data_IF_817540170015
#
_entry.id   IF_817540170015
#
_cell.length_a   1.000
_cell.length_b   1.000
_cell.length_c   1.000
_cell.angle_alpha   90.00
_cell.angle_beta   90.00
_cell.angle_gamma   90.00
#
_symmetry.space_group_name_H-M   'P 1'
#
loop_
_entity.id
_entity.type
_entity.pdbx_description
1 polymer ?
#
# COMPACT_ATOMS: atom_id res chain seq x y z
N UNK A 1 27.99 85.02 -37.27
CA UNK A 1 28.39 83.57 -37.40
C UNK A 1 28.30 82.89 -35.55
N UNK A 2 27.63 82.12 -35.52
CA UNK A 2 27.41 81.16 -34.09
C UNK A 2 27.17 79.45 -34.10
N UNK A 3 28.30 79.42 -33.92
CA UNK A 3 28.86 77.40 -33.99
C UNK A 3 28.00 77.27 -33.03
N UNK A 4 26.61 76.65 -33.08
CA UNK A 4 26.43 75.62 -32.21
C UNK A 4 26.51 74.07 -32.08
N UNK A 5 27.12 73.52 -30.65
CA UNK A 5 27.67 72.13 -30.78
C UNK A 5 26.02 71.87 -29.50
N UNK A 6 26.10 70.56 -30.69
CA UNK A 6 24.80 69.47 -30.04
C UNK A 6 26.02 68.43 -29.80
N UNK A 7 25.53 68.59 -28.35
CA UNK A 7 26.26 67.03 -27.23
C UNK A 7 24.93 66.32 -27.28
N UNK A 8 25.59 64.58 -27.91
CA UNK A 8 24.77 63.71 -28.02
C UNK A 8 25.19 62.98 -26.67
N UNK A 9 23.98 62.53 -25.66
CA UNK A 9 23.94 62.28 -25.05
C UNK A 9 23.72 60.75 -25.07
N UNK A 10 24.68 59.56 -24.94
CA UNK A 10 24.33 58.21 -25.12
C UNK A 10 23.86 57.96 -23.78
N UNK A 11 22.80 57.13 -23.16
CA UNK A 11 22.54 56.26 -22.40
C UNK A 11 22.71 55.15 -22.45
N UNK A 12 23.77 54.47 -21.82
CA UNK A 12 24.23 53.25 -21.76
C UNK A 12 23.16 52.33 -20.94
N UNK A 13 21.79 51.66 -21.24
CA UNK A 13 21.09 50.61 -20.15
C UNK A 13 21.88 49.82 -20.27
N UNK A 14 22.40 49.56 -18.98
CA UNK A 14 23.06 47.99 -18.89
C UNK A 14 21.85 47.15 -18.43
N UNK A 15 21.80 46.27 -18.82
CA UNK A 15 20.88 44.97 -18.69
C UNK A 15 21.35 44.12 -17.64
N UNK A 16 21.17 44.15 -16.80
CA UNK A 16 21.30 43.45 -15.64
C UNK A 16 20.69 41.84 -15.42
N UNK A 17 21.06 41.02 -16.53
CA UNK A 17 20.78 39.76 -16.58
C UNK A 17 20.91 38.95 -15.08
N UNK A 18 19.64 39.09 -14.71
CA UNK A 18 19.33 37.81 -13.66
C UNK A 18 19.68 36.88 -13.71
N UNK A 19 20.47 35.96 -13.78
CA UNK A 19 20.50 34.61 -13.73
C UNK A 19 19.77 34.03 -12.74
N UNK A 20 18.39 33.17 -13.41
CA UNK A 20 17.76 32.20 -12.59
C UNK A 20 18.49 30.92 -12.36
N UNK A 21 18.24 30.76 -11.06
CA UNK A 21 19.23 29.96 -9.58
C UNK A 21 18.90 28.82 -11.07
N UNK A 22 20.30 28.04 -11.18
CA UNK A 22 20.46 26.76 -11.73
C UNK A 22 19.70 25.50 -10.78
N UNK A 23 19.18 24.86 -11.09
CA UNK A 23 17.96 24.17 -10.66
C UNK A 23 19.33 22.57 -10.49
N UNK A 24 19.89 23.04 -8.85
CA UNK A 24 20.54 21.61 -8.73
C UNK A 24 19.83 20.26 -9.78
N UNK A 25 21.06 19.59 -9.79
CA UNK A 25 20.97 18.39 -10.86
C UNK A 25 20.37 17.29 -9.75
N UNK A 26 19.35 16.81 -10.03
CA UNK A 26 18.80 15.77 -9.12
C UNK A 26 19.85 14.61 -9.06
N UNK A 27 19.85 14.05 -7.83
CA UNK A 27 21.32 13.24 -7.29
C UNK A 27 20.50 11.59 -8.27
N UNK A 28 21.70 11.01 -8.93
CA UNK A 28 21.48 9.59 -9.38
C UNK A 28 20.90 8.91 -8.58
N UNK A 29 19.77 7.62 -8.85
CA UNK A 29 18.99 7.01 -8.11
C UNK A 29 19.59 6.25 -7.10
N UNK A 30 20.93 5.13 -7.28
CA UNK A 30 21.66 4.69 -6.70
C UNK A 30 22.19 5.41 -5.36
N UNK A 31 22.41 6.85 -5.56
CA UNK A 31 22.91 7.67 -4.51
C UNK A 31 21.81 7.95 -3.68
N UNK A 32 20.69 7.88 -4.13
CA UNK A 32 19.15 8.33 -2.96
C UNK A 32 18.94 6.97 -2.14
N UNK A 33 19.44 5.54 -2.60
CA UNK A 33 19.30 4.45 -2.26
C UNK A 33 20.19 4.16 -1.37
N UNK A 34 21.98 4.76 -1.26
CA UNK A 34 23.27 4.92 -0.45
C UNK A 34 22.74 5.42 0.57
N UNK A 35 22.53 6.90 -0.19
CA UNK A 35 22.34 7.64 1.25
C UNK A 35 20.72 7.58 2.57
N UNK A 36 19.90 7.19 1.97
CA UNK A 36 18.16 7.19 2.27
C UNK A 36 17.73 5.89 2.55
N UNK A 37 18.02 4.82 1.34
CA UNK A 37 17.21 3.71 1.38
C UNK A 37 17.91 2.42 2.27
N UNK A 38 19.14 2.39 2.22
CA UNK A 38 20.02 1.28 3.38
C UNK A 38 19.85 0.95 4.29
N UNK A 39 19.58 2.55 5.38
CA UNK A 39 19.25 2.87 6.58
C UNK A 39 18.31 3.24 6.58
N UNK A 40 16.97 2.96 5.64
CA UNK A 40 15.76 3.17 6.29
C UNK A 40 15.04 2.04 6.55
N UNK A 41 14.33 2.26 7.51
CA UNK A 41 13.48 1.11 8.26
C UNK A 41 12.51 0.34 7.38
N UNK A 42 12.40 -0.80 7.05
CA UNK A 42 11.13 -1.52 6.22
C UNK A 42 10.46 -1.86 7.19
N UNK A 43 9.09 -1.81 7.08
CA UNK A 43 8.03 -2.74 7.68
C UNK A 43 7.12 -3.52 7.20
N UNK A 44 6.85 -4.06 7.19
CA UNK A 44 6.13 -5.75 6.60
C UNK A 44 4.35 -5.21 6.71
N UNK A 45 3.56 -4.91 5.99
CA UNK A 45 2.42 -4.35 6.03
C UNK A 45 1.18 -5.21 5.66
N UNK A 46 1.62 -6.73 5.14
CA UNK A 46 0.94 -7.57 5.00
C UNK A 46 0.95 -8.73 5.42
N UNK A 47 -0.37 -9.09 5.78
CA UNK A 47 -0.75 -10.73 6.58
C UNK A 47 -0.13 -11.72 5.18
N UNK A 48 0.23 -12.55 6.00
CA UNK A 48 0.38 -13.85 5.25
C UNK A 48 -0.48 -14.65 5.09
N UNK A 49 -0.78 -14.91 3.79
CA UNK A 49 -2.30 -16.09 3.10
C UNK A 49 -2.01 -17.11 3.44
N UNK A 50 -2.59 -17.98 4.51
CA UNK A 50 -2.79 -19.06 4.58
C UNK A 50 -4.38 -19.85 4.00
N UNK A 51 -4.80 -21.25 4.15
CA UNK A 51 -5.98 -21.40 4.11
C UNK A 51 -7.00 -21.07 5.35
N UNK A 52 -6.48 -20.54 6.27
CA UNK A 52 -7.07 -20.28 7.88
C UNK A 52 -7.25 -18.38 7.58
N UNK A 53 -7.20 -18.22 6.94
CA UNK A 53 -6.89 -16.35 6.72
C UNK A 53 -8.78 -15.91 6.73
N UNK A 54 -9.24 -15.14 7.51
CA UNK A 54 -10.21 -14.45 7.02
C UNK A 54 -10.50 -14.27 5.88
N UNK A 55 -11.72 -14.63 5.56
CA UNK A 55 -12.35 -14.24 4.10
C UNK A 55 -13.75 -14.30 4.08
N UNK A 56 -14.30 -13.03 3.58
CA UNK A 56 -15.94 -13.23 3.92
C UNK A 56 -16.56 -13.82 2.86
N UNK A 57 -17.83 -14.13 3.72
CA UNK A 57 -18.42 -15.62 3.71
C UNK A 57 -18.98 -16.14 2.07
N UNK A 58 -18.99 -15.26 1.63
CA UNK A 58 -19.53 -15.00 -0.42
C UNK A 58 -18.50 -15.98 -1.07
N UNK A 59 -17.29 -15.65 -0.71
CA UNK A 59 -15.90 -15.94 -1.77
C UNK A 59 -15.24 -17.61 -1.39
N UNK A 60 -15.50 -17.85 0.50
CA UNK A 60 -15.02 -19.03 0.41
C UNK A 60 -13.35 -19.28 0.58
N UNK A 61 -13.10 -20.02 1.80
CA UNK A 61 -11.05 -20.29 1.67
C UNK A 61 -10.59 -20.43 0.98
N UNK A 62 -9.29 -20.15 0.60
CA UNK A 62 -7.78 -20.93 -0.16
C UNK A 62 -7.86 -22.20 0.10
N UNK A 63 -6.98 -23.26 -1.08
CA UNK A 63 -6.64 -23.88 -0.61
C UNK A 63 -5.60 -24.26 -1.39
N UNK A 64 -4.68 -25.16 -0.29
CA UNK A 64 -3.33 -25.27 -0.81
C UNK A 64 -3.01 -26.76 -0.86
N UNK A 65 -2.26 -27.02 -1.86
CA UNK A 65 -1.04 -28.37 -1.87
C UNK A 65 -0.43 -29.10 -2.78
N UNK A 66 0.30 -29.77 -2.57
CA UNK A 66 1.53 -30.44 -3.63
C UNK A 66 0.87 -29.75 -5.51
N UNK A 67 1.65 -29.22 -5.86
CA UNK A 67 1.48 -29.43 -7.38
C UNK A 67 1.77 -30.38 -8.17
N UNK A 68 1.05 -31.16 -8.91
CA UNK A 68 1.43 -32.57 -9.37
C UNK A 68 1.45 -32.65 -11.11
N UNK A 69 2.57 -33.34 -11.52
CA UNK A 69 2.90 -33.83 -12.67
C UNK A 69 1.41 -34.30 -13.22
N UNK A 70 1.81 -33.28 -14.97
CA UNK A 70 0.36 -33.20 -15.38
C UNK A 70 0.15 -34.96 -16.34
N UNK A 71 1.47 -35.50 -15.95
CA UNK A 71 1.67 -36.77 -17.17
C UNK A 71 1.57 -38.12 -16.39
N UNK A 72 1.58 -37.69 -14.74
CA UNK A 72 1.39 -39.15 -14.27
C UNK A 72 0.48 -38.86 -13.04
N UNK A 73 0.43 -38.07 -13.05
CA UNK A 73 -0.88 -37.00 -11.68
C UNK A 73 0.03 -37.30 -10.20
N UNK A 74 1.37 -37.61 -9.89
CA UNK A 74 1.93 -37.78 -9.13
C UNK A 74 2.52 -36.29 -8.51
N UNK A 75 1.88 -36.24 -7.20
CA UNK A 75 3.09 -34.74 -6.72
C UNK A 75 4.30 -35.03 -6.96
N UNK A 76 4.95 -33.16 -6.96
CA UNK A 76 6.31 -33.35 -7.44
C UNK A 76 7.04 -33.56 -6.20
N UNK A 77 8.17 -34.43 -5.87
CA UNK A 77 9.08 -34.70 -4.38
C UNK A 77 10.84 -34.17 -5.15
N UNK A 78 11.24 -33.77 -3.49
CA UNK A 78 12.55 -33.79 -4.07
C UNK A 78 13.29 -35.00 -4.19
N UNK A 79 12.85 -36.07 -3.93
CA UNK A 79 13.34 -37.40 -4.03
C UNK A 79 13.32 -37.74 -5.79
N UNK A 80 12.38 -37.58 -5.99
CA UNK A 80 12.18 -37.95 -7.62
C UNK A 80 12.31 -37.09 -8.30
N UNK A 81 11.81 -35.56 -8.06
CA UNK A 81 12.11 -34.52 -9.58
C UNK A 81 13.34 -33.48 -9.04
N UNK A 82 13.97 -33.58 -8.17
CA UNK A 82 14.70 -32.31 -7.17
C UNK A 82 14.19 -31.13 -7.18
N UNK A 83 13.07 -31.20 -7.02
CA UNK A 83 12.04 -30.38 -6.33
C UNK A 83 10.47 -30.07 -6.43
N UNK A 84 10.30 -29.69 -5.66
CA UNK A 84 8.74 -29.56 -5.13
C UNK A 84 7.58 -28.37 -5.56
N UNK A 85 6.98 -28.14 -5.83
CA UNK A 85 6.04 -26.90 -6.68
C UNK A 85 4.86 -27.13 -5.34
N UNK A 86 3.92 -25.93 -5.32
CA UNK A 86 2.83 -25.97 -4.74
C UNK A 86 1.89 -25.03 -5.71
N UNK A 87 0.51 -26.08 -5.73
CA UNK A 87 -0.25 -25.55 -6.02
C UNK A 87 -1.38 -24.70 -4.93
N UNK A 88 -1.88 -23.94 -5.54
CA UNK A 88 -3.14 -22.10 -5.13
C UNK A 88 -4.15 -22.56 -5.85
N UNK A 89 -5.43 -23.14 -5.12
CA UNK A 89 -6.66 -22.56 -5.15
C UNK A 89 -7.15 -21.47 -4.63
N UNK A 90 -7.46 -20.45 -5.58
CA UNK A 90 -7.97 -19.00 -4.49
C UNK A 90 -9.09 -18.83 -4.95
N UNK A 91 -10.05 -18.68 -4.21
CA UNK A 91 -11.63 -18.62 -4.81
C UNK A 91 -11.44 -17.21 -5.28
N UNK A 92 -11.00 -16.27 -4.91
CA UNK A 92 -11.01 -14.79 -5.35
C UNK A 92 -9.72 -14.31 -5.34
N UNK A 93 -9.78 -12.84 -6.03
CA UNK A 93 -8.93 -12.26 -5.71
C UNK A 93 -8.76 -11.50 -4.60
N UNK A 94 -9.81 -11.26 -3.83
CA UNK A 94 -10.00 -11.01 -3.20
C UNK A 94 -9.81 -11.39 -1.27
N UNK A 95 -8.19 -11.26 -1.19
CA UNK A 95 -7.80 -12.40 -0.17
C UNK A 95 -7.03 -11.38 0.40
N UNK A 96 -6.64 -11.66 1.63
CA UNK A 96 -6.11 -10.99 3.21
C UNK A 96 -5.56 -9.50 2.70
N UNK A 97 -4.36 -9.42 2.39
CA UNK A 97 -3.92 -7.52 2.33
C UNK A 97 -3.93 -7.91 0.35
N UNK A 98 -5.17 -6.96 0.60
CA UNK A 98 -4.76 -6.75 -1.29
C UNK A 98 -5.47 -5.26 -1.42
N UNK A 99 -5.57 -4.95 -2.87
CA UNK A 99 -5.54 -3.96 -3.99
C UNK A 99 -6.45 -3.86 -4.57
N UNK A 100 -7.67 -2.99 -4.81
CA UNK A 100 -8.51 -3.04 -5.34
C UNK A 100 -8.79 -2.53 -6.54
N UNK A 101 -8.69 -2.42 -7.51
CA UNK A 101 -9.11 -1.62 -8.66
C UNK A 101 -10.15 -1.11 -8.82
N UNK A 102 -10.60 0.10 -9.53
CA UNK A 102 -12.16 0.58 -10.01
C UNK A 102 -12.81 -0.58 -10.53
N UNK A 103 -12.65 -1.10 -11.00
CA UNK A 103 -13.01 -2.43 -12.06
C UNK A 103 -13.74 -2.94 -10.91
N UNK A 104 -13.23 -3.24 -10.04
CA UNK A 104 -14.22 -4.24 -9.21
C UNK A 104 -15.48 -3.97 -8.72
N UNK A 105 -16.12 -2.77 -9.18
CA UNK A 105 -17.35 -2.25 -8.69
C UNK A 105 -17.76 -1.38 -9.80
N UNK A 106 -17.08 -0.71 -10.67
CA UNK A 106 -17.45 -0.31 -12.03
C UNK A 106 -16.60 -0.44 -13.37
N UNK A 107 -17.23 -1.64 -14.23
CA UNK A 107 -16.62 -1.80 -15.00
C UNK A 107 -16.30 -1.73 -16.05
N UNK A 108 -16.33 0.00 -16.37
CA UNK A 108 -16.02 1.14 -17.30
C UNK A 108 -14.44 1.45 -16.77
N UNK A 109 -13.92 1.17 -15.70
CA UNK A 109 -13.12 1.82 -14.87
C UNK A 109 -12.03 0.93 -14.94
N UNK A 110 -10.73 1.26 -14.35
CA UNK A 110 -9.51 0.02 -14.85
C UNK A 110 -9.52 -1.28 -13.70
N UNK A 111 -9.34 -2.18 -14.90
CA UNK A 111 -8.66 -3.57 -13.83
C UNK A 111 -7.11 -3.57 -13.31
N UNK A 112 -6.81 -4.24 -12.83
CA UNK A 112 -5.50 -4.29 -11.64
C UNK A 112 -4.07 -4.37 -12.87
N UNK A 113 -4.28 -5.18 -13.87
CA UNK A 113 -3.50 -5.10 -14.61
C UNK A 113 -3.44 -3.60 -15.42
N UNK A 114 -3.69 -2.93 -15.54
CA UNK A 114 -4.18 -1.62 -16.19
C UNK A 114 -3.92 -0.18 -15.09
N UNK A 115 -3.54 -0.81 -14.08
CA UNK A 115 -2.80 0.22 -13.12
C UNK A 115 -1.39 0.77 -13.16
N UNK A 116 -1.06 2.09 -13.68
CA UNK A 116 -0.15 2.51 -14.09
C UNK A 116 1.38 2.28 -13.36
N UNK A 117 2.51 1.90 -13.51
CA UNK A 117 4.03 0.91 -12.79
C UNK A 117 4.32 2.10 -11.92
N UNK A 118 3.90 3.71 -12.10
CA UNK A 118 4.13 5.07 -11.22
C UNK A 118 3.35 4.53 -10.27
N UNK A 119 1.97 4.12 -9.41
CA UNK A 119 2.28 3.46 -8.66
C UNK A 119 2.79 2.69 -7.24
N UNK A 120 3.90 2.26 -7.96
CA UNK A 120 5.07 1.34 -7.21
C UNK A 120 5.46 1.97 -5.54
N UNK A 121 5.63 3.23 -5.68
CA UNK A 121 6.42 3.85 -4.85
C UNK A 121 6.12 5.76 -4.35
N UNK A 122 5.46 5.19 -3.16
CA UNK A 122 4.44 6.77 -2.71
C UNK A 122 4.86 6.98 -1.50
N UNK A 123 4.60 8.51 -1.29
CA UNK A 123 4.69 9.30 -0.17
C UNK A 123 3.58 8.20 0.69
N UNK A 124 3.98 7.87 2.11
CA UNK A 124 2.52 6.85 3.13
C UNK A 124 2.58 8.38 4.42
N UNK A 125 1.01 8.34 4.46
CA UNK A 125 0.40 8.82 5.44
C UNK A 125 -0.29 8.18 6.51
N UNK A 126 -0.43 7.67 7.77
CA UNK A 126 -0.72 6.77 8.79
C UNK A 126 -1.85 7.70 9.27
N UNK A 127 -3.42 7.82 9.58
CA UNK A 127 -4.31 8.71 10.54
C UNK A 127 -4.90 7.53 11.21
N UNK A 128 -4.53 7.32 12.28
CA UNK A 128 -5.15 6.44 13.28
C UNK A 128 -6.16 6.89 14.08
N UNK A 129 -7.50 6.04 13.77
CA UNK A 129 -8.14 6.22 14.67
C UNK A 129 -8.72 5.37 16.04
N UNK A 130 -7.94 5.02 16.36
CA UNK A 130 -7.48 3.66 17.19
C UNK A 130 -8.18 4.37 18.53
N UNK A 131 -8.50 5.56 19.03
CA UNK A 131 -8.65 6.84 20.29
C UNK A 131 -10.15 6.35 19.92
N UNK A 132 -10.59 7.29 18.99
CA UNK A 132 -12.31 7.41 18.82
C UNK A 132 -12.89 5.61 19.23
N UNK A 133 -12.57 4.69 18.77
CA UNK A 133 -12.57 3.13 18.82
C UNK A 133 -12.73 2.93 19.97
N UNK A 134 -12.29 3.58 21.27
CA UNK A 134 -12.52 3.34 22.43
C UNK A 134 -13.90 3.57 22.74
N UNK A 135 -14.96 4.04 22.06
CA UNK A 135 -16.04 4.75 22.64
C UNK A 135 -17.25 4.30 21.47
N UNK A 136 -17.17 3.76 20.34
CA UNK A 136 -17.25 3.40 19.08
C UNK A 136 -16.62 2.40 17.69
N UNK A 137 -17.01 1.65 18.24
CA UNK A 137 -16.15 0.17 17.72
C UNK A 137 -16.56 0.03 16.16
N UNK A 138 -17.55 0.88 15.83
CA UNK A 138 -18.08 1.15 14.63
C UNK A 138 -17.46 2.36 13.55
N UNK A 139 -16.42 2.91 14.51
CA UNK A 139 -16.50 4.64 13.74
C UNK A 139 -15.75 4.21 12.79
N UNK A 140 -16.03 5.29 11.74
CA UNK A 140 -15.87 5.76 10.47
C UNK A 140 -14.64 7.29 10.44
N UNK A 141 -13.44 6.83 9.97
CA UNK A 141 -12.66 8.16 9.51
C UNK A 141 -13.62 8.76 9.14
N UNK A 142 -13.38 10.57 9.85
CA UNK A 142 -14.21 11.25 9.47
C UNK A 142 -13.29 12.95 8.75
N UNK A 143 -13.70 13.76 8.67
CA UNK A 143 -13.21 14.67 7.82
C UNK A 143 -12.01 15.77 8.68
N UNK A 144 -12.64 16.11 10.30
CA UNK A 144 -12.08 16.39 10.98
C UNK A 144 -11.27 15.68 12.26
N UNK A 145 -10.87 14.37 11.70
CA UNK A 145 -9.36 13.09 11.89
C UNK A 145 -8.32 13.83 10.98
N UNK A 146 -8.97 14.01 9.82
CA UNK A 146 -7.65 14.61 8.92
C UNK A 146 -7.53 15.88 8.92
N UNK A 147 -8.53 16.79 9.49
CA UNK A 147 -8.23 18.05 9.80
C UNK A 147 -6.67 18.24 11.24
N UNK A 148 -7.18 17.43 12.17
CA UNK A 148 -6.84 17.53 13.12
C UNK A 148 -5.09 16.50 13.01
N UNK A 149 -5.48 15.79 11.96
CA UNK A 149 -3.72 15.11 11.45
C UNK A 149 -2.99 16.07 10.95
N UNK A 150 -3.33 17.07 9.89
CA UNK A 150 -3.00 17.95 9.25
C UNK A 150 -2.59 18.98 10.15
N UNK A 151 -3.25 19.63 10.95
CA UNK A 151 -2.75 20.19 12.38
C UNK A 151 -1.23 19.79 13.27
N UNK A 152 -1.00 18.95 13.15
CA UNK A 152 -0.04 17.89 13.56
C UNK A 152 0.97 18.05 12.74
N UNK A 153 0.82 17.51 11.43
CA UNK A 153 1.80 17.01 11.02
C UNK A 153 2.41 17.77 9.18
N UNK A 154 1.36 18.84 9.17
CA UNK A 154 0.69 19.53 8.10
C UNK A 154 -0.25 18.95 6.81
N UNK A 155 0.13 19.25 6.15
CA UNK A 155 -0.75 19.27 4.83
C UNK A 155 -1.01 17.94 4.31
N UNK A 156 -1.45 16.91 3.94
CA UNK A 156 -1.43 15.76 3.28
C UNK A 156 -0.61 15.48 1.79
N UNK A 157 0.46 15.34 1.64
CA UNK A 157 0.84 15.19 -0.23
C UNK A 157 -0.16 15.03 -0.91
N UNK A 158 0.03 15.42 -1.98
CA UNK A 158 -0.85 15.01 -3.68
C UNK A 158 -0.03 13.83 -3.77
N UNK A 159 -0.76 12.65 -4.42
CA UNK A 159 -0.56 11.16 -4.95
C UNK A 159 0.37 10.46 -3.82
N UNK A 160 -0.06 11.15 -2.43
CA UNK A 160 0.24 9.82 -1.56
C UNK A 160 -0.59 8.92 -1.41
N UNK A 161 -0.58 7.63 -0.52
CA UNK A 161 -1.33 6.85 -0.39
C UNK A 161 -1.52 7.32 1.62
N UNK A 162 -2.49 7.14 1.50
CA UNK A 162 -3.37 7.17 3.16
C UNK A 162 -3.75 6.32 3.80
N UNK A 163 -3.12 5.65 4.77
CA UNK A 163 -3.92 4.31 5.67
C UNK A 163 -4.25 4.51 6.86
N UNK A 164 -5.43 4.33 7.01
CA UNK A 164 -5.94 4.10 8.35
C UNK A 164 -5.70 3.21 9.32
N UNK A 165 -5.16 3.18 10.44
CA UNK A 165 -4.85 2.81 11.64
C UNK A 165 -5.89 2.57 12.75
N UNK A 166 -6.62 1.48 12.55
CA UNK A 166 -7.48 1.06 13.59
C UNK A 166 -7.21 0.06 15.21
N UNK A 167 -6.35 -0.40 14.61
CA UNK A 167 -5.61 -1.95 15.13
C UNK A 167 -6.27 -3.47 14.84
N UNK A 168 -7.15 -3.43 14.04
CA UNK A 168 -8.38 -3.92 13.62
C UNK A 168 -7.17 -5.40 13.48
N UNK A 169 -6.06 -5.38 12.91
CA UNK A 169 -5.25 -6.68 12.07
C UNK A 169 -4.85 -7.00 13.33
N UNK A 170 -4.73 -6.34 14.45
CA UNK A 170 -3.66 -6.87 15.32
C UNK A 170 -4.97 -8.22 15.86
N UNK A 171 -6.27 -8.85 15.58
CA UNK A 171 -6.66 -10.33 15.91
C UNK A 171 -6.87 -10.83 14.99
N UNK A 172 -6.19 -10.56 13.57
CA UNK A 172 -5.74 -11.66 12.88
C UNK A 172 -4.90 -12.96 13.44
N UNK A 173 -5.18 -14.08 12.72
CA UNK A 173 -6.15 -14.24 11.51
C UNK A 173 -7.28 -14.80 12.57
N UNK A 174 -8.27 -14.23 13.23
CA UNK A 174 -9.44 -14.48 13.92
C UNK A 174 -10.78 -14.34 12.83
N UNK A 175 -11.39 -15.37 12.01
CA UNK A 175 -12.75 -15.41 11.57
C UNK A 175 -13.82 -14.54 11.54
N UNK A 176 -13.73 -14.09 12.47
CA UNK A 176 -15.04 -12.79 12.93
C UNK A 176 -14.54 -11.90 12.23
N UNK A 177 -13.50 -11.14 11.95
CA UNK A 177 -12.93 -10.19 11.44
C UNK A 177 -13.86 -10.27 9.79
N UNK A 178 -13.85 -11.36 9.17
CA UNK A 178 -14.48 -11.40 7.82
C UNK A 178 -16.18 -11.71 7.85
N UNK A 179 -16.97 -11.00 9.14
CA UNK A 179 -17.99 -11.23 9.14
C UNK A 179 -18.68 -9.76 8.83
N UNK A 180 -17.80 -8.80 8.97
CA UNK A 180 -18.40 -7.29 8.37
C UNK A 180 -18.97 -7.08 8.97
N UNK A 181 -19.82 -7.21 10.49
CA UNK A 181 -21.25 -6.99 11.00
C UNK A 181 -20.57 -5.58 11.64
N UNK A 182 -19.72 -5.21 12.47
CA UNK A 182 -19.10 -3.75 13.00
C UNK A 182 -17.99 -3.70 12.91
N UNK A 183 -17.51 -2.97 12.28
CA UNK A 183 -15.50 -2.72 12.17
C UNK A 183 -15.84 -0.93 11.74
N UNK A 184 -14.28 -0.94 11.91
CA UNK A 184 -13.80 0.75 11.43
C UNK A 184 -13.65 0.81 10.41
N UNK A 185 -14.35 1.89 9.92
CA UNK A 185 -14.38 2.30 8.05
C UNK A 185 -14.14 3.82 8.20
N UNK A 186 -14.12 4.25 6.76
CA UNK A 186 -13.60 5.42 6.35
C UNK A 186 -15.19 6.10 5.65
N UNK A 187 -15.69 6.93 6.26
CA UNK A 187 -16.60 7.88 5.83
C UNK A 187 -16.42 8.56 4.64
N UNK A 188 -17.67 8.87 3.95
CA UNK A 188 -17.81 9.17 2.63
C UNK A 188 -17.39 10.37 2.11
N UNK A 189 -17.60 11.23 3.19
CA UNK A 189 -17.10 12.85 3.10
C UNK A 189 -15.68 12.71 3.10
N UNK A 190 -15.40 11.74 4.29
CA UNK A 190 -13.59 11.87 4.20
C UNK A 190 -12.80 11.18 3.27
N UNK A 191 -13.86 9.99 2.23
CA UNK A 191 -13.28 9.89 0.91
C UNK A 191 -13.05 11.29 0.25
N UNK A 192 -13.89 11.72 -0.14
CA UNK A 192 -14.25 12.63 -0.93
C UNK A 192 -13.15 13.77 -0.72
N UNK A 193 -12.85 13.90 0.59
CA UNK A 193 -11.72 15.26 1.34
C UNK A 193 -10.54 14.82 1.01
N UNK A 194 -10.28 13.35 0.82
CA UNK A 194 -9.38 12.93 0.49
C UNK A 194 -8.76 12.65 -0.71
N UNK A 195 -9.66 12.28 -1.70
CA UNK A 195 -9.44 12.26 -2.82
C UNK A 195 -9.70 13.88 -3.63
N UNK A 196 -10.74 14.11 -3.63
CA UNK A 196 -10.54 15.63 -4.42
C UNK A 196 -9.97 16.97 -3.78
N UNK A 197 -10.12 16.80 -2.63
CA UNK A 197 -8.78 17.93 -1.95
C UNK A 197 -7.89 17.68 -1.68
N UNK A 198 -7.32 16.25 -1.52
CA UNK A 198 -5.94 16.27 -0.83
C UNK A 198 -5.10 15.54 -2.04
N UNK A 199 -6.26 15.38 -3.20
CA UNK A 199 -5.85 14.47 -4.25
C UNK A 199 -4.62 13.78 -4.67
N UNK A 200 -5.29 12.43 -3.02
CA UNK A 200 -4.20 11.07 -2.51
C UNK A 200 -4.50 10.39 -3.87
N UNK A 201 -3.27 9.36 -3.89
CA UNK A 201 -3.81 8.06 -4.80
C UNK A 201 -4.72 7.05 -4.80
N UNK A 202 -4.37 6.70 -3.46
CA UNK A 202 -5.54 5.66 -2.78
C UNK A 202 -5.53 5.81 -1.63
N UNK A 203 -6.50 5.63 -0.81
CA UNK A 203 -6.83 5.32 0.43
C UNK A 203 -6.06 3.24 1.17
N UNK A 204 -6.18 3.29 2.23
CA UNK A 204 -6.32 1.86 2.69
C UNK A 204 -6.61 1.65 3.99
N UNK A 205 -6.92 0.31 4.69
CA UNK A 205 -7.23 0.17 5.76
C UNK A 205 -7.17 -1.29 6.44
N UNK A 206 -7.18 -1.65 7.94
CA UNK A 206 -6.74 -2.75 7.99
C UNK A 206 -8.07 -4.02 8.04
N UNK A 207 -9.61 -3.60 8.14
CA UNK A 207 -10.28 -3.75 7.52
C UNK A 207 -10.60 -4.63 6.56
N UNK A 208 -11.47 -5.67 5.98
CA UNK A 208 -11.44 -6.32 4.65
C UNK A 208 -13.51 -5.85 4.34
N UNK A 209 -13.24 -4.45 4.57
CA UNK A 209 -14.04 -3.12 3.39
C UNK A 209 -13.97 -2.25 4.02
N UNK A 210 -14.33 -1.18 3.59
CA UNK A 210 -14.07 0.37 3.34
C UNK A 210 -15.07 0.92 4.46
N UNK A 211 -16.66 0.81 4.00
CA UNK A 211 -18.05 0.87 4.80
C UNK A 211 -18.43 0.06 6.05
N UNK A 212 -18.39 1.21 6.69
CA UNK A 212 -19.29 0.33 8.26
C UNK A 212 -20.45 0.55 7.82
N UNK A 213 -21.43 1.19 6.68
CA UNK A 213 -22.65 1.30 6.88
C UNK A 213 -22.52 0.09 5.68
N UNK A 214 -24.62 -0.29 5.96
CA UNK A 214 -24.59 -1.22 4.98
C UNK A 214 -25.42 -0.54 3.56
N UNK A 215 -25.03 0.18 3.35
CA UNK A 215 -25.36 0.63 1.98
C UNK A 215 -23.83 1.21 0.64
N UNK A 216 -22.95 0.53 1.57
CA UNK A 216 -21.77 0.81 0.66
C UNK A 216 -21.80 1.56 -0.16
N UNK A 217 -21.78 3.00 0.34
CA UNK A 217 -21.81 4.29 -0.13
C UNK A 217 -20.77 4.80 -0.54
N UNK A 218 -19.52 4.14 0.41
CA UNK A 218 -18.17 5.15 -0.20
C UNK A 218 -17.52 4.36 -1.22
N UNK A 219 -17.52 2.83 -1.08
CA UNK A 219 -16.81 1.79 -2.42
C UNK A 219 -17.47 2.51 -3.51
N UNK A 220 -18.52 2.27 -3.32
CA UNK A 220 -19.59 3.03 -4.34
C UNK A 220 -19.23 4.08 -5.31
N UNK A 221 -18.81 5.01 -4.42
CA UNK A 221 -18.69 6.18 -4.76
C UNK A 221 -17.10 5.96 -5.69
N UNK A 222 -16.22 5.55 -4.76
CA UNK A 222 -14.79 5.53 -4.84
C UNK A 222 -14.42 5.26 -6.58
N UNK A 223 -15.23 3.78 -6.07
CA UNK A 223 -14.65 3.33 -7.34
C UNK A 223 -15.45 3.37 -8.97
N UNK A 224 -16.62 4.43 -8.71
CA UNK A 224 -17.20 4.62 -9.90
C UNK A 224 -16.61 6.38 -10.25
N UNK A 225 -15.33 6.71 -9.48
CA UNK A 225 -14.68 7.49 -9.67
C UNK A 225 -13.66 7.48 -10.13
N UNK A 226 -13.33 6.35 -10.62
CA UNK A 226 -11.54 5.71 -10.59
C UNK A 226 -10.97 5.33 -9.46
N UNK A 227 -10.93 5.50 -9.02
CA UNK A 227 -10.12 5.41 -7.90
C UNK A 227 -10.26 3.92 -6.51
N UNK A 228 -8.90 3.52 -6.67
CA UNK A 228 -8.23 2.36 -5.82
C UNK A 228 -8.60 2.16 -4.47
N UNK A 229 -8.64 1.45 -4.21
CA UNK A 229 -8.64 0.65 -2.22
C UNK A 229 -7.28 -0.21 -1.93
N UNK A 230 -6.86 -0.11 -0.64
CA UNK A 230 -6.13 -1.33 -0.13
C UNK A 230 -6.97 -1.32 1.01
N UNK A 231 -6.83 -3.26 1.03
CA UNK A 231 -7.67 -3.34 2.87
C UNK A 231 -6.89 -4.72 3.27
N UNK A 232 -7.18 -5.09 4.62
CA UNK A 232 -6.86 -6.40 5.73
C UNK A 232 -5.12 -5.57 5.27
N UNK A 233 -5.18 -4.51 5.45
CA UNK A 233 -3.40 -3.89 6.12
C UNK A 233 -3.02 -4.18 7.40
N UNK A 234 -1.90 -4.96 7.05
CA UNK A 234 -1.21 -4.89 8.47
C UNK A 234 -0.14 -3.63 9.38
N UNK A 235 0.12 -4.27 10.33
CA UNK A 235 1.57 -3.58 11.15
C UNK A 235 1.29 -1.83 11.38
N UNK A 236 0.04 -1.16 10.70
CA UNK A 236 -0.32 0.03 10.73
C UNK A 236 0.19 0.86 12.32
N UNK A 237 0.52 0.07 13.22
CA UNK A 237 1.06 0.65 14.29
C UNK A 237 2.30 1.02 14.40
N UNK A 238 2.78 0.03 13.30
CA UNK A 238 4.77 -0.14 13.27
C UNK A 238 4.98 1.16 12.56
N UNK A 239 4.39 2.01 11.66
CA UNK A 239 4.67 3.33 10.92
C UNK A 239 4.53 4.42 11.37
N UNK A 240 5.27 5.42 11.26
CA UNK A 240 5.09 6.48 11.52
C UNK A 240 4.05 7.15 10.92
N UNK A 241 3.33 8.33 11.86
CA UNK A 241 2.06 8.90 10.96
C UNK A 241 2.22 9.45 10.00
N UNK A 242 3.28 10.03 9.61
CA UNK A 242 4.27 10.80 8.21
C UNK A 242 5.82 10.63 8.20
N UNK A 243 6.31 10.52 6.78
CA UNK A 243 8.03 10.84 6.57
C UNK A 243 8.37 9.57 5.74
N UNK A 244 6.93 8.24 5.91
CA UNK A 244 7.60 6.87 5.49
C UNK A 244 7.55 7.26 3.50
N UNK A 245 8.08 6.11 3.22
CA UNK A 245 7.50 5.85 1.55
C UNK A 245 6.39 4.47 2.21
N UNK A 246 5.74 4.08 1.18
CA UNK A 246 5.05 2.77 0.82
C UNK A 246 5.44 2.32 -0.74
N UNK A 247 5.68 1.06 -0.67
CA UNK A 247 5.93 0.44 -1.93
C UNK A 247 4.91 -0.90 -1.79
N UNK A 248 4.32 -0.59 -3.33
CA UNK A 248 3.35 -1.36 -3.71
C UNK A 248 3.23 -2.20 -4.79
N UNK A 249 3.43 -3.98 -4.43
CA UNK A 249 3.47 -4.69 -5.15
C UNK A 249 2.05 -5.65 -5.43
N UNK A 250 1.98 -5.84 -6.24
CA UNK A 250 0.61 -6.80 -6.54
C UNK A 250 0.82 -7.54 -8.15
N UNK A 251 0.19 -8.79 -8.06
CA UNK A 251 -0.17 -9.47 -9.35
C UNK A 251 -0.60 -8.97 -10.40
N UNK A 252 -0.02 -8.55 -11.63
CA UNK A 252 -0.64 -8.32 -12.84
C UNK A 252 -1.44 -9.23 -13.97
N UNK A 253 -2.93 -9.73 -12.73
CA UNK A 253 -3.27 -10.69 -13.85
C UNK A 253 -4.74 -9.60 -14.78
N UNK A 254 -4.54 -10.02 -15.83
CA UNK A 254 -5.08 -9.52 -16.73
C UNK A 254 -6.42 -9.30 -16.71
N UNK A 255 -7.19 -8.26 -17.20
CA UNK A 255 -8.56 -8.13 -16.11
C UNK A 255 -9.07 -8.29 -15.32
N UNK A 256 -8.22 -8.40 -14.16
CA UNK A 256 -8.28 -8.79 -12.65
C UNK A 256 -9.11 -7.93 -11.85
N UNK A 257 -9.94 -8.12 -11.05
CA UNK A 257 -10.56 -7.00 -10.28
C UNK A 257 -10.36 -6.95 -8.77
N UNK A 258 -9.25 -7.47 -8.43
CA UNK A 258 -8.55 -7.41 -7.38
C UNK A 258 -6.78 -7.91 -7.28
N UNK A 259 -6.20 -7.84 -6.17
CA UNK A 259 -4.73 -8.54 -6.66
C UNK A 259 -4.31 -8.44 -5.12
N UNK A 260 -4.06 -9.55 -4.27
CA UNK A 260 -3.21 -10.09 -3.43
C UNK A 260 -1.88 -9.04 -3.60
N UNK A 261 -1.85 -8.01 -2.52
CA UNK A 261 -0.92 -6.89 -2.13
C UNK A 261 0.02 -7.32 -1.35
N UNK A 262 1.73 -7.13 -1.81
CA UNK A 262 2.40 -6.95 -0.57
C UNK A 262 2.65 -5.37 -0.58
N UNK A 263 2.36 -4.82 0.73
CA UNK A 263 2.76 -3.57 0.97
C UNK A 263 3.94 -3.64 1.69
N UNK A 264 5.02 -2.87 1.66
CA UNK A 264 5.96 -2.82 2.77
C UNK A 264 6.09 -1.08 2.54
N UNK A 265 6.14 -0.78 4.14
CA UNK A 265 6.45 0.77 4.83
C UNK A 265 8.20 1.33 4.90
N UNK A 266 8.73 1.88 3.94
CA UNK A 266 9.97 2.33 3.97
C UNK A 266 9.91 3.75 5.20
N UNK A 267 10.25 3.57 6.64
CA UNK A 267 10.59 4.20 7.60
C UNK A 267 11.98 5.17 7.14
N UNK A 268 11.56 6.41 8.23
CA UNK A 268 13.03 7.10 8.29
C UNK A 268 13.87 6.21 9.07
N UNK A 269 15.19 6.65 8.83
CA UNK A 269 16.42 5.73 9.56
C UNK A 269 16.18 5.59 11.03
N UNK A 270 15.98 6.59 11.53
CA UNK A 270 15.91 6.53 12.82
C UNK A 270 14.24 6.70 13.52
N UNK A 271 13.49 5.16 12.83
CA UNK A 271 12.02 5.10 13.44
C UNK A 271 12.68 3.64 14.39
N UNK A 272 11.77 3.38 15.16
CA UNK A 272 12.35 2.54 16.11
C UNK A 272 11.34 1.02 15.81
N UNK A 273 10.77 1.15 14.86
CA UNK A 273 10.17 -0.17 14.31
C UNK A 273 10.49 -0.92 12.87
N UNK A 274 11.23 -2.05 12.50
CA UNK A 274 11.06 -2.29 11.22
C UNK A 274 12.84 -2.73 11.23
N UNK A 275 12.90 -3.20 10.12
CA UNK A 275 14.94 -3.61 9.55
C UNK A 275 15.26 -2.89 8.41
N UNK A 276 16.76 -2.90 8.69
CA UNK A 276 17.17 -1.84 7.68
C UNK A 276 17.75 -2.97 6.76
N UNK A 277 18.37 -2.76 5.41
CA UNK A 277 19.36 -3.48 5.00
C UNK A 277 20.91 -3.60 5.70
N UNK A 278 20.53 -4.93 5.44
CA UNK A 278 21.81 -5.71 6.37
C UNK A 278 21.90 -5.98 7.79
N UNK A 279 20.70 -5.73 8.43
CA UNK A 279 20.40 -6.04 9.77
C UNK A 279 19.36 -7.40 9.65
N UNK A 280 19.62 -7.98 8.52
CA UNK A 280 18.93 -9.56 8.36
C UNK A 280 19.69 -10.12 7.22
N UNK A 281 20.04 -11.38 7.38
CA UNK A 281 20.51 -11.93 6.27
C UNK A 281 19.96 -11.89 5.24
N UNK A 282 20.71 -11.15 3.99
CA UNK A 282 19.75 -10.99 2.94
C UNK A 282 20.15 -11.83 1.65
N UNK A 283 21.44 -12.47 1.75
CA UNK A 283 22.12 -13.07 0.92
C UNK A 283 23.22 -14.00 1.47
N UNK A 284 23.36 -15.37 1.34
CA UNK A 284 22.37 -16.46 0.78
C UNK A 284 21.44 -16.48 2.46
N UNK A 285 20.21 -16.70 1.38
CA UNK A 285 18.92 -16.32 2.78
C UNK A 285 19.62 -18.20 3.92
N UNK A 286 18.82 -17.43 4.84
CA UNK A 286 18.95 -18.62 6.29
C UNK A 286 18.69 -19.59 5.62
N UNK A 287 19.28 -20.55 6.41
CA UNK A 287 19.41 -21.96 6.11
C UNK A 287 18.49 -22.33 7.32
N UNK A 288 17.64 -23.72 7.12
CA UNK A 288 16.72 -23.99 8.10
C UNK A 288 16.78 -25.53 9.02
N UNK A 289 17.17 -26.05 9.86
CA UNK A 289 17.97 -27.39 10.35
C UNK A 289 16.09 -28.36 10.08
N UNK A 290 14.81 -27.60 10.60
CA UNK A 290 13.49 -28.30 10.14
C UNK A 290 13.46 -28.58 8.66
N UNK A 291 13.28 -29.39 7.74
CA UNK A 291 12.70 -29.49 6.46
C UNK A 291 11.24 -28.88 6.11
N UNK A 292 11.06 -28.06 5.16
CA UNK A 292 9.84 -27.61 4.22
C UNK A 292 9.09 -28.85 4.38
N UNK A 293 7.69 -29.07 4.59
CA UNK A 293 6.73 -30.40 4.33
C UNK A 293 5.20 -29.84 4.30
N UNK A 294 4.80 -30.70 3.35
CA UNK A 294 3.30 -30.96 3.16
C UNK A 294 3.14 -31.11 4.60
N UNK A 295 2.00 -30.76 5.54
CA UNK A 295 1.11 -30.67 6.63
C UNK A 295 -0.37 -30.95 6.25
N UNK A 296 -0.88 -31.76 6.05
CA UNK A 296 -2.50 -32.17 5.74
C UNK A 296 -3.80 -31.26 6.42
N UNK A 297 -3.07 -31.70 7.70
CA UNK A 297 -3.84 -31.26 9.01
C UNK A 297 -4.21 -29.19 8.81
N UNK A 298 -2.76 -29.05 8.25
CA UNK A 298 -2.53 -27.20 8.00
C UNK A 298 -2.32 -27.01 6.51
N UNK A 299 -3.24 -27.83 5.71
CA UNK A 299 -3.80 -27.87 4.76
C UNK A 299 -2.53 -26.80 3.58
N UNK A 300 -1.14 -27.19 4.11
CA UNK A 300 0.11 -26.48 3.25
C UNK A 300 1.40 -26.86 4.21
N UNK A 301 2.18 -26.10 3.62
CA UNK A 301 3.87 -26.67 3.49
C UNK A 301 4.08 -25.74 4.93
N UNK A 302 4.72 -26.69 6.01
CA UNK A 302 5.36 -26.16 7.28
C UNK A 302 6.86 -26.22 7.59
N UNK A 303 7.47 -26.16 8.74
CA UNK A 303 8.68 -26.49 8.95
C UNK A 303 8.73 -27.02 10.69
#
# INVERSE_FOLDING_TARGET
>A
MRKSFLATLAVALAMLAVAAPAQAAKPPLWKVYDNALMDAKYVDLTHTITPRIPVWSGFGPATFGPATNPATGQPYTYAADGFEATRYLLQTDQLGTQLDPPAHWAPEQAAIDELPATFAVRPLVVISIVRQLKSDDNYALQVNDIRNWERRYGKIPRGSVVMVRSDWSKRWPDPELATLKRFPGVGLDALKFLHRKRHILFHGHEPLDTDSTPTLEGEHWLMHHGYAQAEGVANLDDVPPKGALINIGYPKFGGGLGGYARFVAICPPKWRHGVSVGEVPEAPLQRYSNLLHFDAAAGMRIR
#
